data_IF_836184340570
#
_entry.id   IF_836184340570
#
_cell.length_a   1.000
_cell.length_b   1.000
_cell.length_c   1.000
_cell.angle_alpha   90.00
_cell.angle_beta   90.00
_cell.angle_gamma   90.00
#
_symmetry.space_group_name_H-M   'P 1'
#
loop_
_entity.id
_entity.type
_entity.pdbx_description
1 polymer ?
#
# COMPACT_ATOMS: atom_id res chain seq x y z
N UNK A 1 18.31 -14.60 -7.53
CA UNK A 1 18.04 -13.27 -8.29
C UNK A 1 16.86 -12.50 -8.10
N UNK A 2 16.45 -11.93 -7.04
CA UNK A 2 15.10 -11.66 -7.03
C UNK A 2 14.83 -10.83 -7.85
N UNK A 3 13.70 -11.26 -8.70
CA UNK A 3 13.24 -10.04 -10.11
C UNK A 3 12.03 -9.15 -8.95
N UNK A 4 12.74 -7.79 -9.46
CA UNK A 4 11.60 -7.23 -8.51
C UNK A 4 10.48 -6.22 -9.85
N UNK A 5 9.56 -7.26 -9.77
CA UNK A 5 8.69 -6.86 -10.66
C UNK A 5 7.75 -5.61 -10.16
N UNK A 6 8.05 -4.55 -10.80
CA UNK A 6 6.99 -3.59 -10.19
C UNK A 6 5.85 -3.56 -11.39
N UNK A 7 5.07 -4.11 -11.59
CA UNK A 7 4.35 -4.34 -12.27
C UNK A 7 2.64 -3.07 -11.73
N UNK A 8 2.46 -1.91 -11.90
CA UNK A 8 1.35 -1.04 -12.04
C UNK A 8 0.19 -1.84 -12.59
N UNK A 9 -0.29 -3.17 -12.43
CA UNK A 9 -1.94 -3.29 -12.81
C UNK A 9 -2.37 -2.37 -11.96
N UNK A 10 -3.09 -1.47 -13.17
CA UNK A 10 -3.93 -0.36 -12.27
C UNK A 10 -5.51 -1.44 -12.40
N UNK A 11 -5.35 -2.46 -10.95
CA UNK A 11 -6.73 -2.59 -10.57
C UNK A 11 -7.69 -1.16 -10.31
N UNK A 12 -8.62 -0.60 -10.77
CA UNK A 12 -9.46 0.19 -10.79
C UNK A 12 -10.20 0.37 -9.57
N UNK A 13 -9.73 0.71 -8.43
CA UNK A 13 -10.47 0.50 -6.85
C UNK A 13 -11.84 1.05 -7.45
N UNK A 14 -12.58 2.15 -8.01
CA UNK A 14 -13.69 2.85 -8.40
C UNK A 14 -14.64 1.38 -9.10
N UNK A 15 -13.96 0.36 -9.70
CA UNK A 15 -14.54 -0.94 -11.10
C UNK A 15 -14.59 -1.78 -9.35
N UNK A 16 -13.81 -2.18 -8.69
CA UNK A 16 -13.34 -2.84 -7.93
C UNK A 16 -15.00 -2.79 -6.63
N UNK A 17 -15.10 -1.35 -6.66
CA UNK A 17 -16.66 -0.84 -5.32
C UNK A 17 -17.36 -1.38 -6.01
N UNK A 18 -17.77 -0.87 -7.21
CA UNK A 18 -18.83 -0.99 -7.83
C UNK A 18 -18.70 -2.68 -8.18
N UNK A 19 -18.25 -3.53 -7.82
CA UNK A 19 -18.45 -5.00 -8.48
C UNK A 19 -18.86 -5.23 -7.03
N UNK A 20 -18.50 -4.91 -5.89
CA UNK A 20 -18.90 -5.17 -4.47
C UNK A 20 -19.86 -4.44 -4.09
N UNK A 21 -21.17 -3.77 -5.45
CA UNK A 21 -22.65 -3.09 -4.78
C UNK A 21 -21.96 -2.05 -4.42
N UNK A 22 -20.91 -1.30 -3.68
CA UNK A 22 -20.74 -0.08 -3.14
C UNK A 22 -21.22 0.83 -3.66
N UNK A 23 -21.95 1.82 -2.45
CA UNK A 23 -22.60 3.16 -3.25
C UNK A 23 -21.20 3.90 -3.58
N UNK A 24 -21.48 4.29 -4.44
CA UNK A 24 -20.12 5.44 -5.20
C UNK A 24 -20.90 6.79 -5.13
N UNK A 25 -20.24 7.77 -4.64
CA UNK A 25 -20.75 9.20 -4.46
C UNK A 25 -19.52 10.17 -5.66
N UNK A 26 -19.58 10.79 -6.06
CA UNK A 26 -18.73 11.76 -6.81
C UNK A 26 -17.48 11.76 -5.80
N UNK A 27 -17.67 12.14 -4.41
CA UNK A 27 -16.40 11.89 -4.15
C UNK A 27 -15.90 10.92 -3.65
N UNK A 28 -16.55 9.93 -3.25
CA UNK A 28 -15.52 8.75 -3.40
C UNK A 28 -15.13 7.93 -4.54
N UNK A 29 -15.37 8.65 -5.86
CA UNK A 29 -14.95 8.57 -7.12
C UNK A 29 -13.71 8.88 -7.05
N UNK A 30 -13.35 10.03 -6.81
CA UNK A 30 -12.15 11.21 -6.90
C UNK A 30 -11.25 10.23 -5.77
N UNK A 31 -11.65 10.07 -4.41
CA UNK A 31 -11.10 9.52 -3.75
C UNK A 31 -9.93 7.79 -4.54
N UNK A 32 -11.04 7.54 -4.83
CA UNK A 32 -10.92 5.69 -6.04
C UNK A 32 -9.53 6.10 -6.73
N UNK A 33 -9.94 6.93 -7.36
CA UNK A 33 -9.29 7.18 -8.91
C UNK A 33 -7.64 7.57 -8.18
N UNK A 34 -7.82 8.70 -7.36
CA UNK A 34 -6.52 9.51 -6.82
C UNK A 34 -5.61 8.04 -6.11
N UNK A 35 -6.80 7.04 -5.71
CA UNK A 35 -5.67 5.93 -4.98
C UNK A 35 -5.05 5.02 -6.10
N UNK A 36 -6.23 5.14 -6.82
CA UNK A 36 -5.60 4.16 -8.27
C UNK A 36 -4.10 4.38 -8.90
N UNK A 37 -4.27 5.98 -8.76
CA UNK A 37 -3.10 6.53 -9.75
C UNK A 37 -2.26 6.86 -8.77
N UNK A 38 -2.09 6.32 -7.46
CA UNK A 38 -1.08 6.71 -6.53
C UNK A 38 0.34 5.86 -6.22
N UNK A 39 1.39 5.28 -7.24
CA UNK A 39 2.36 4.27 -7.15
C UNK A 39 2.76 4.53 -5.91
N UNK A 40 2.94 5.47 -4.98
CA UNK A 40 3.41 5.78 -3.44
C UNK A 40 2.69 5.18 -2.85
N UNK A 41 2.84 5.21 -1.22
CA UNK A 41 1.81 4.81 -0.04
C UNK A 41 1.40 6.15 0.80
N UNK A 42 0.14 6.86 0.25
CA UNK A 42 -0.23 8.40 0.68
C UNK A 42 -0.41 7.36 2.10
N UNK A 43 -0.31 8.71 2.86
CA UNK A 43 -1.37 8.89 4.10
C UNK A 43 -2.66 9.89 4.11
N UNK A 44 -3.43 9.54 4.71
CA UNK A 44 -4.80 10.21 4.72
C UNK A 44 -4.54 11.83 4.57
N UNK A 45 -3.62 12.45 5.22
CA UNK A 45 -3.35 13.89 4.72
C UNK A 45 -2.34 14.24 3.33
N UNK A 46 -1.91 13.58 2.88
CA UNK A 46 -1.79 13.58 1.41
C UNK A 46 -2.67 12.93 0.33
N UNK A 47 -3.48 12.24 0.95
CA UNK A 47 -4.09 11.51 0.05
C UNK A 47 -5.35 12.90 -0.14
N UNK A 48 -6.15 13.92 0.97
CA UNK A 48 -6.83 14.65 1.04
C UNK A 48 -6.14 15.72 0.58
N UNK A 49 -5.15 16.27 -0.39
CA UNK A 49 -4.73 17.38 -0.53
C UNK A 49 -4.81 16.74 -2.14
N UNK A 50 -4.13 15.50 -2.55
CA UNK A 50 -4.34 15.38 -3.85
C UNK A 50 -5.65 15.34 -3.97
N UNK A 51 -6.62 14.82 -3.35
CA UNK A 51 -8.27 14.67 -4.06
C UNK A 51 -8.82 16.10 -3.89
N UNK A 52 -8.35 17.55 -2.97
CA UNK A 52 -8.86 18.46 -2.57
C UNK A 52 -8.21 19.21 -4.05
N UNK A 53 -6.52 18.73 -4.75
CA UNK A 53 -6.78 19.85 -6.13
C UNK A 53 -7.89 19.37 -7.05
N UNK A 54 -8.26 17.96 -6.93
CA UNK A 54 -9.35 17.50 -8.39
C UNK A 54 -11.08 18.70 -7.90
N UNK A 55 -11.13 18.16 -6.10
CA UNK A 55 -13.04 18.86 -5.86
C UNK A 55 -12.43 19.26 -4.31
N UNK A 56 -12.07 20.77 -4.10
CA UNK A 56 -12.18 20.97 -2.84
C UNK A 56 -12.86 21.25 -2.04
N UNK A 57 -14.24 20.40 -2.20
CA UNK A 57 -15.40 20.14 -1.32
C UNK A 57 -14.88 18.32 -0.35
N UNK A 58 -13.84 18.10 -0.88
CA UNK A 58 -13.37 16.78 -0.26
C UNK A 58 -13.10 16.96 1.02
N UNK A 59 -13.87 17.07 2.01
CA UNK A 59 -13.07 16.98 3.66
C UNK A 59 -12.34 16.12 4.35
N UNK A 60 -11.44 16.43 5.13
CA UNK A 60 -10.25 15.30 5.51
C UNK A 60 -11.30 14.26 6.01
N UNK A 61 -12.54 14.42 7.01
CA UNK A 61 -12.89 13.57 7.52
C UNK A 61 -13.60 12.76 6.05
N UNK A 62 -14.14 13.04 5.03
CA UNK A 62 -14.77 12.09 4.28
C UNK A 62 -13.46 10.92 3.54
N UNK A 63 -12.54 11.46 3.56
CA UNK A 63 -11.35 10.72 3.15
C UNK A 63 -10.77 9.47 4.03
N UNK A 64 -10.62 10.10 5.09
CA UNK A 64 -10.80 9.28 6.39
C UNK A 64 -12.01 8.12 6.62
N UNK A 65 -13.29 8.25 6.21
CA UNK A 65 -14.38 7.23 6.18
C UNK A 65 -14.48 6.60 4.68
N UNK A 66 -13.74 7.37 3.29
CA UNK A 66 -13.70 6.66 2.65
C UNK A 66 -12.67 5.30 2.45
N UNK A 67 -11.51 5.77 2.95
CA UNK A 67 -10.31 4.69 3.22
C UNK A 67 -10.70 3.56 4.34
N UNK A 68 -11.51 3.78 5.23
CA UNK A 68 -11.75 2.80 6.12
C UNK A 68 -13.11 2.02 5.38
N UNK A 69 -14.02 2.63 4.31
CA UNK A 69 -14.54 1.87 3.56
C UNK A 69 -14.42 0.87 2.89
N UNK A 70 -13.20 1.37 2.50
CA UNK A 70 -12.18 0.70 1.10
C UNK A 70 -11.48 -0.37 1.94
N UNK A 71 -10.78 -0.10 3.08
CA UNK A 71 -10.18 -1.28 3.45
C UNK A 71 -10.80 -2.09 4.46
N UNK A 72 -12.45 -1.77 4.65
CA UNK A 72 -13.05 -2.60 5.36
C UNK A 72 -14.01 -3.49 4.25
N UNK A 73 -13.53 -3.17 2.86
CA UNK A 73 -14.26 -4.04 1.84
C UNK A 73 -13.25 -4.95 1.34
N UNK A 74 -12.46 -4.50 1.75
CA UNK A 74 -10.60 -5.72 1.70
C UNK A 74 -10.08 -5.25 0.14
N UNK A 75 -10.18 -3.49 -0.24
CA UNK A 75 -9.91 -3.30 -1.64
C UNK A 75 -8.30 -2.55 -1.52
N UNK A 76 -8.55 -2.20 -0.41
CA UNK A 76 -7.11 -1.36 -0.03
C UNK A 76 -6.30 -1.85 1.39
N UNK A 77 -5.21 -1.69 1.18
CA UNK A 77 -4.67 -2.06 2.39
C UNK A 77 -3.64 -1.15 3.08
N UNK A 78 -4.01 -1.32 4.51
CA UNK A 78 -3.56 -0.08 5.33
C UNK A 78 -1.98 -0.89 6.26
N UNK A 79 -1.27 0.02 6.02
CA UNK A 79 0.43 0.04 6.75
C UNK A 79 0.73 0.58 7.94
N UNK A 80 1.23 0.71 8.80
CA UNK A 80 2.28 1.19 10.06
C UNK A 80 3.45 0.81 9.69
N UNK A 81 3.95 1.87 9.15
CA UNK A 81 5.60 1.33 8.86
C UNK A 81 6.52 2.56 9.94
N UNK A 82 6.14 2.21 11.39
CA UNK A 82 6.40 2.90 12.17
C UNK A 82 6.66 4.59 12.58
N UNK A 83 5.60 5.45 11.92
CA UNK A 83 6.15 6.31 11.96
C UNK A 83 4.91 7.21 12.43
N UNK A 84 4.07 6.39 13.16
CA UNK A 84 2.66 7.15 14.11
C UNK A 84 1.84 7.59 13.00
N UNK A 85 1.74 7.26 11.95
CA UNK A 85 1.00 7.31 10.60
C UNK A 85 0.54 5.72 9.81
N UNK A 86 -0.85 6.04 9.94
CA UNK A 86 -1.16 4.77 8.50
C UNK A 86 -0.99 5.20 6.95
N UNK A 87 -0.39 4.56 6.13
CA UNK A 87 -0.39 4.53 4.88
C UNK A 87 -0.87 3.67 3.95
N UNK A 88 -1.38 3.77 2.80
CA UNK A 88 -2.43 2.92 2.22
C UNK A 88 -2.13 2.74 1.13
N UNK A 89 -2.48 1.68 0.26
CA UNK A 89 -1.97 1.32 -1.13
C UNK A 89 -3.00 0.85 -1.36
N UNK A 90 -2.97 0.47 -2.62
CA UNK A 90 -4.48 -0.59 -3.09
C UNK A 90 -3.71 -2.57 -3.16
N UNK A 91 -4.40 -3.04 -2.67
CA UNK A 91 -4.96 -3.78 -2.83
C UNK A 91 -4.55 -4.89 -3.93
N UNK A 92 -3.21 -5.59 -4.47
CA UNK A 92 -2.66 -6.20 -4.82
C UNK A 92 -2.85 -7.38 -5.37
N UNK A 93 -3.51 -8.51 -6.11
CA UNK A 93 -2.96 -10.13 -6.25
C UNK A 93 -1.24 -10.21 -6.33
N UNK A 94 -1.07 -11.12 -5.09
CA UNK A 94 0.44 -11.37 -4.64
C UNK A 94 0.86 -10.63 -3.57
N UNK A 95 1.54 -11.64 -2.65
CA UNK A 95 2.52 -10.65 -1.87
C UNK A 95 3.13 -10.28 -2.13
N UNK A 96 3.62 -9.11 -1.63
CA UNK A 96 4.35 -8.06 -1.54
C UNK A 96 5.37 -7.83 -0.34
N UNK A 97 6.88 -7.79 -0.34
CA UNK A 97 7.15 -7.52 1.16
C UNK A 97 7.65 -5.37 0.78
N UNK A 98 7.81 -4.97 1.66
CA UNK A 98 8.51 -3.96 1.97
C UNK A 98 9.55 -3.17 2.16
N UNK A 99 10.09 -2.31 1.75
CA UNK A 99 11.68 -1.88 2.35
C UNK A 99 11.35 -0.44 2.10
N UNK A 100 11.76 -0.13 3.11
CA UNK A 100 11.59 1.48 3.88
C UNK A 100 12.68 2.40 3.87
N UNK A 101 12.79 3.32 3.19
CA UNK A 101 13.90 4.42 3.59
C UNK A 101 13.78 5.16 4.81
N UNK A 102 14.32 4.99 5.65
CA UNK A 102 14.59 5.76 6.68
C UNK A 102 14.78 7.04 6.57
N UNK A 103 15.40 7.35 5.44
CA UNK A 103 15.92 8.68 5.27
C UNK A 103 14.53 9.67 4.88
N UNK A 104 13.75 9.38 3.93
CA UNK A 104 13.11 9.82 2.75
C UNK A 104 11.08 9.74 3.31
N UNK A 105 11.51 8.27 4.02
CA UNK A 105 10.21 7.71 3.93
C UNK A 105 9.52 6.89 2.72
N UNK A 106 10.61 6.94 2.02
CA UNK A 106 10.07 6.26 0.39
C UNK A 106 9.62 4.61 0.60
N UNK A 107 8.52 4.13 0.30
CA UNK A 107 8.65 2.77 0.49
C UNK A 107 8.56 1.96 -0.84
N UNK A 108 9.31 1.11 -0.42
CA UNK A 108 9.50 -0.08 -2.33
C UNK A 108 9.09 -1.03 -1.77
N UNK A 109 8.24 -1.60 -2.69
CA UNK A 109 7.74 -3.28 -2.98
C UNK A 109 8.75 -3.84 -3.28
N UNK A 110 8.93 -5.26 -2.97
CA UNK A 110 9.91 -6.33 -3.69
C UNK A 110 9.42 -7.42 -3.46
N UNK A 111 9.79 -8.21 -3.96
CA UNK A 111 9.57 -9.84 -3.96
C UNK A 111 10.81 -10.68 -4.21
N UNK A 112 10.42 -11.44 -2.90
CA UNK A 112 12.15 -12.15 -3.37
C UNK A 112 11.82 -14.14 -2.95
N UNK A 113 11.82 -14.54 -4.30
CA UNK A 113 11.87 -16.19 -3.77
C UNK A 113 12.26 -17.16 -2.96
N UNK A 114 13.81 -16.29 -2.58
CA UNK A 114 14.58 -16.97 -1.58
C UNK A 114 14.31 -16.30 -0.30
N UNK A 115 13.44 -15.38 0.02
CA UNK A 115 12.94 -14.76 0.87
C UNK A 115 11.50 -16.07 1.64
N UNK A 116 11.12 -16.18 0.49
CA UNK A 116 9.93 -17.15 0.50
C UNK A 116 9.75 -18.20 0.73
N UNK A 117 10.96 -18.96 0.07
CA UNK A 117 11.33 -20.04 0.45
C UNK A 117 12.05 -20.82 1.58
N UNK A 118 12.54 -19.68 2.73
CA UNK A 118 13.63 -19.64 3.50
C UNK A 118 12.46 -19.63 4.18
N UNK A 119 11.62 -18.46 4.66
CA UNK A 119 10.40 -18.46 5.73
C UNK A 119 9.53 -19.75 5.51
N UNK A 120 9.42 -20.69 4.18
CA UNK A 120 8.63 -21.85 4.34
C UNK A 120 9.55 -22.94 4.83
N UNK A 121 10.91 -22.91 4.75
CA UNK A 121 11.65 -24.22 5.45
C UNK A 121 11.75 -23.73 7.22
N UNK A 122 11.87 -22.80 7.29
CA UNK A 122 11.88 -22.29 8.78
C UNK A 122 10.33 -22.87 9.43
N UNK A 123 9.21 -22.40 8.97
CA UNK A 123 8.20 -23.04 9.69
C UNK A 123 7.85 -24.50 9.00
N UNK A 124 8.74 -25.22 8.29
CA UNK A 124 8.59 -26.35 7.92
C UNK A 124 8.93 -27.40 9.46
N UNK A 125 10.50 -26.46 9.66
CA UNK A 125 11.23 -27.23 10.44
C UNK A 125 10.86 -26.78 12.22
N UNK A 126 9.94 -25.88 12.03
CA UNK A 126 9.24 -25.71 13.47
C UNK A 126 8.07 -27.03 13.68
N UNK A 127 7.73 -27.50 12.45
CA UNK A 127 6.59 -28.40 12.32
C UNK A 127 5.66 -27.55 12.13
N UNK A 128 5.10 -26.42 11.24
CA UNK A 128 3.81 -25.37 10.93
C UNK A 128 4.13 -25.48 9.13
N UNK A 129 3.11 -25.18 8.60
CA UNK A 129 2.39 -24.98 7.45
C UNK A 129 2.70 -23.31 7.63
N UNK A 130 3.82 -22.80 6.59
CA UNK A 130 3.71 -21.09 6.44
C UNK A 130 2.20 -20.63 5.91
N UNK A 131 1.13 -19.96 5.94
CA UNK A 131 0.10 -19.64 5.90
C UNK A 131 0.21 -18.07 4.76
N UNK A 132 0.92 -17.63 5.60
CA UNK A 132 1.06 -15.64 5.49
C UNK A 132 2.29 -15.51 6.33
N UNK A 133 2.96 -14.30 5.80
CA UNK A 133 3.85 -13.51 6.68
C UNK A 133 3.62 -11.91 5.96
N UNK A 134 4.50 -11.03 7.02
CA UNK A 134 4.99 -9.71 6.40
C UNK A 134 6.45 -9.28 6.96
N UNK A 135 6.81 -8.75 5.93
CA UNK A 135 8.23 -8.39 6.08
C UNK A 135 8.26 -7.04 5.65
N UNK A 136 9.02 -6.29 6.60
CA UNK A 136 9.06 -5.28 6.61
C UNK A 136 10.66 -4.55 6.69
N UNK A 137 11.81 -4.09 5.81
CA UNK A 137 12.90 -3.85 5.92
C UNK A 137 13.31 -2.26 6.21
N UNK A 138 13.85 -2.10 7.15
CA UNK A 138 14.14 -0.48 6.90
C UNK A 138 15.44 -0.38 7.01
N UNK A 139 15.46 0.00 5.83
CA UNK A 139 17.04 0.62 5.74
C UNK A 139 17.42 2.34 4.97
N UNK A 140 18.60 2.30 5.17
CA UNK A 140 19.35 3.51 4.69
C UNK A 140 19.73 3.00 3.19
N UNK A 141 19.56 4.53 2.53
CA UNK A 141 20.68 3.87 1.21
C UNK A 141 22.20 3.94 1.41
N UNK A 142 22.96 2.56 0.87
CA UNK A 142 23.97 2.20 0.68
C UNK A 142 25.31 2.80 1.22
N UNK A 143 24.77 3.86 -0.37
CA UNK A 143 26.05 5.06 -0.56
C UNK A 143 24.40 6.68 -0.27
N UNK A 144 25.24 7.21 0.51
CA UNK A 144 24.84 8.20 0.81
C UNK A 144 25.27 9.75 0.39
N UNK A 145 24.56 9.14 -1.21
CA UNK A 145 23.83 10.34 -2.13
C UNK A 145 23.99 11.50 -1.46
N UNK A 146 22.39 11.59 -0.61
CA UNK A 146 21.62 12.85 -0.21
C UNK A 146 22.88 13.63 0.97
N UNK A 147 24.34 13.21 1.22
CA UNK A 147 25.35 14.14 1.30
C UNK A 147 26.00 14.93 0.53
N UNK A 148 25.52 14.67 -0.55
CA UNK A 148 26.29 15.81 -1.64
C UNK A 148 25.74 16.56 -2.08
#
# INVERSE_FOLDING_TARGET
>A
MGTVVAEAKHNNIEAQCAAKGMRMTEQRRVIARVLSGSSDHPDVEELHRRCAEIDSRISISTVYRTVNLFEDAGIIERHDFREGRARYEQLREGHHDHLINLRTGEVIEFQSEEIERLQADVARKLGYRLVDHRLDLYAVPLEDKAKR
#
